data_IF_744871225790
#
_entry.id   IF_744871225790
#
_cell.length_a   1.000
_cell.length_b   1.000
_cell.length_c   1.000
_cell.angle_alpha   90.00
_cell.angle_beta   90.00
_cell.angle_gamma   90.00
#
_symmetry.space_group_name_H-M   'P 1'
#
loop_
_entity.id
_entity.type
_entity.pdbx_description
1 polymer ?
#
# COMPACT_ATOMS: atom_id res chain seq x y z
N UNK A 1 -18.77 -11.97 0.51
CA UNK A 1 -17.70 -10.16 0.00
C UNK A 1 -19.22 -9.91 0.00
N UNK A 2 -18.75 -8.37 1.01
CA UNK A 2 -19.10 -7.44 0.67
C UNK A 2 -19.72 -6.50 -0.84
N UNK A 3 -20.90 -6.05 -1.02
CA UNK A 3 -20.95 -5.95 -2.52
C UNK A 3 -20.60 -3.94 -2.49
N UNK A 4 -20.60 -3.95 -3.99
CA UNK A 4 -20.12 -1.93 -3.54
C UNK A 4 -21.23 -1.53 -3.10
N UNK A 5 -22.16 -1.87 -3.20
CA UNK A 5 -23.43 -1.58 -3.51
C UNK A 5 -24.08 -1.10 -1.69
N UNK A 6 -23.50 -2.35 -1.05
CA UNK A 6 -23.36 -2.57 0.57
C UNK A 6 -22.39 -1.21 1.23
N UNK A 7 -21.04 -1.50 0.85
CA UNK A 7 -20.04 -0.71 0.71
C UNK A 7 -20.81 0.61 0.78
N UNK A 8 -21.15 1.26 -0.43
CA UNK A 8 -21.53 2.51 -0.29
C UNK A 8 -23.04 2.67 0.89
N UNK A 9 -23.61 1.74 1.05
CA UNK A 9 -24.84 2.11 2.22
C UNK A 9 -23.78 2.18 3.65
N UNK A 10 -22.90 1.65 3.21
CA UNK A 10 -22.02 1.44 4.87
C UNK A 10 -21.48 2.69 5.15
N UNK A 11 -20.83 3.49 3.68
CA UNK A 11 -19.88 4.74 4.00
C UNK A 11 -21.17 5.84 4.26
N UNK A 12 -22.14 5.68 4.08
CA UNK A 12 -23.02 6.79 4.08
C UNK A 12 -23.83 6.66 5.31
N UNK A 13 -23.76 5.60 5.82
CA UNK A 13 -24.28 4.87 7.41
C UNK A 13 -22.81 5.86 8.22
N UNK A 14 -21.95 5.41 8.57
CA UNK A 14 -20.90 5.79 9.01
C UNK A 14 -20.83 7.41 9.06
N UNK A 15 -20.87 8.07 7.67
CA UNK A 15 -20.49 9.52 7.41
C UNK A 15 -22.18 10.13 8.01
N UNK A 16 -23.45 9.73 8.12
CA UNK A 16 -24.29 10.19 8.94
C UNK A 16 -24.24 10.31 10.14
N UNK A 17 -23.72 9.40 11.12
CA UNK A 17 -23.62 9.19 12.28
C UNK A 17 -22.00 9.53 12.87
N UNK A 18 -21.36 10.25 12.27
CA UNK A 18 -19.99 9.99 12.45
C UNK A 18 -19.45 10.55 13.98
N UNK A 19 -20.54 11.90 14.83
CA UNK A 19 -20.03 11.80 16.38
C UNK A 19 -20.21 10.59 16.44
N UNK A 20 -21.30 9.81 16.51
CA UNK A 20 -21.58 8.51 17.16
C UNK A 20 -20.69 7.23 16.88
N UNK A 21 -20.20 6.83 15.86
CA UNK A 21 -19.27 6.06 15.33
C UNK A 21 -18.09 6.17 15.81
N UNK A 22 -17.44 7.77 15.76
CA UNK A 22 -16.35 8.20 16.75
C UNK A 22 -16.04 8.08 17.96
N UNK A 23 -17.06 7.79 18.76
CA UNK A 23 -17.20 7.78 20.06
C UNK A 23 -17.18 6.47 20.56
N UNK A 24 -17.93 5.46 19.59
CA UNK A 24 -17.85 3.68 19.84
C UNK A 24 -16.76 3.61 19.37
N UNK A 25 -15.69 3.94 18.39
CA UNK A 25 -14.53 3.57 17.81
C UNK A 25 -13.48 3.87 18.82
N UNK A 26 -13.89 5.47 19.69
CA UNK A 26 -12.57 5.15 20.90
C UNK A 26 -13.10 4.78 21.99
N UNK A 27 -14.40 4.06 22.63
CA UNK A 27 -14.82 3.03 23.03
C UNK A 27 -14.34 1.80 22.90
N UNK A 28 -13.76 1.16 22.12
CA UNK A 28 -13.78 0.19 21.24
C UNK A 28 -11.94 -0.23 21.83
N UNK A 29 -11.53 1.38 21.29
CA UNK A 29 -9.91 1.03 21.46
C UNK A 29 -9.60 1.02 23.07
N UNK A 30 -10.47 1.70 23.73
CA UNK A 30 -9.85 2.04 25.05
C UNK A 30 -10.23 0.73 25.73
N UNK A 31 -11.61 -0.04 25.58
CA UNK A 31 -11.61 -1.24 26.21
C UNK A 31 -10.89 -2.19 25.97
N UNK A 32 -10.16 -2.27 24.71
CA UNK A 32 -9.49 -3.72 23.80
C UNK A 32 -8.07 -3.65 24.32
N UNK A 33 -7.43 -2.56 24.69
CA UNK A 33 -5.75 -1.87 24.93
C UNK A 33 -5.80 -1.51 26.72
N UNK A 34 -6.77 -1.67 27.22
CA UNK A 34 -7.15 -1.04 28.74
C UNK A 34 -6.06 -1.43 29.36
N UNK A 35 -5.12 -2.44 29.02
CA UNK A 35 -4.54 -3.14 30.09
C UNK A 35 -2.95 -3.35 29.18
N UNK A 36 -2.77 -2.71 27.99
CA UNK A 36 -1.60 -2.14 28.19
C UNK A 36 -0.71 -0.77 29.05
N UNK A 37 0.54 -0.75 28.65
CA UNK A 37 1.10 0.15 30.03
C UNK A 37 0.92 1.71 29.47
N UNK A 38 0.77 1.82 28.48
CA UNK A 38 0.76 3.52 28.19
C UNK A 38 -0.60 3.42 28.61
N UNK A 39 -1.60 2.61 28.80
CA UNK A 39 -3.07 3.43 29.24
C UNK A 39 -2.86 2.83 30.54
N UNK A 40 -2.41 2.28 31.41
CA UNK A 40 -2.46 2.41 32.41
C UNK A 40 -1.49 3.20 32.95
N UNK A 41 -0.41 4.02 32.43
CA UNK A 41 0.24 4.89 33.15
C UNK A 41 -0.50 6.37 33.29
N UNK A 42 -1.88 6.14 32.71
CA UNK A 42 -2.75 7.11 32.82
C UNK A 42 -3.66 6.78 34.34
N UNK A 43 -4.23 7.97 34.94
CA UNK A 43 -4.76 7.85 36.58
C UNK A 43 -6.21 7.85 35.77
N UNK A 44 -6.70 6.86 37.02
CA UNK A 44 -7.93 6.31 36.89
C UNK A 44 -9.03 5.88 35.55
N UNK A 45 -10.21 5.55 35.74
CA UNK A 45 -10.50 4.48 34.17
C UNK A 45 -10.56 5.48 32.88
N UNK A 46 -10.12 5.06 32.05
CA UNK A 46 -10.26 5.93 30.66
C UNK A 46 -11.35 5.50 29.87
N UNK A 47 -12.49 6.68 29.79
CA UNK A 47 -13.58 6.23 28.75
C UNK A 47 -13.64 7.52 28.09
N UNK A 48 -14.51 7.42 26.54
CA UNK A 48 -14.80 8.60 26.06
C UNK A 48 -14.86 10.05 26.52
N UNK A 49 -15.25 9.57 27.59
CA UNK A 49 -15.97 11.28 28.24
C UNK A 49 -14.66 11.94 29.41
N UNK A 50 -13.63 11.00 29.55
CA UNK A 50 -12.48 11.47 30.39
C UNK A 50 -11.18 11.42 29.75
N UNK A 51 -11.55 10.68 28.38
CA UNK A 51 -10.23 10.77 27.50
C UNK A 51 -9.16 12.01 27.64
N UNK A 52 -10.13 12.60 26.73
CA UNK A 52 -9.54 14.15 26.54
C UNK A 52 -8.70 14.87 27.31
N UNK A 53 -9.18 14.58 28.86
CA UNK A 53 -8.65 15.67 29.80
C UNK A 53 -7.50 14.51 30.32
N UNK A 54 -7.46 13.47 30.38
CA UNK A 54 -6.46 12.12 31.03
C UNK A 54 -5.21 12.09 30.01
N UNK A 55 -5.53 11.50 28.27
CA UNK A 55 -4.03 11.75 27.48
C UNK A 55 -3.93 13.10 26.88
N UNK A 56 -2.52 13.39 27.18
CA UNK A 56 -2.07 14.20 26.50
C UNK A 56 -1.96 14.23 24.67
N UNK A 57 -1.96 14.97 24.27
CA UNK A 57 -1.74 15.61 22.95
C UNK A 57 -0.47 15.04 22.76
N UNK A 58 0.58 14.36 21.43
CA UNK A 58 1.64 13.78 21.35
C UNK A 58 2.52 13.68 20.21
N UNK A 59 3.47 13.51 20.05
CA UNK A 59 4.38 13.41 18.58
C UNK A 59 5.02 12.14 18.64
N UNK A 60 5.41 12.04 17.96
CA UNK A 60 6.50 10.91 17.51
C UNK A 60 7.82 10.42 18.71
N UNK A 61 8.07 11.52 19.02
CA UNK A 61 8.97 11.44 20.06
C UNK A 61 8.78 11.06 21.39
N UNK A 62 7.87 11.09 21.71
CA UNK A 62 7.22 10.52 22.80
C UNK A 62 6.98 9.00 22.89
N UNK A 63 6.98 8.15 21.85
CA UNK A 63 7.13 6.99 21.42
C UNK A 63 8.50 6.55 21.32
N UNK A 64 9.15 7.01 20.59
CA UNK A 64 10.21 6.34 19.75
C UNK A 64 11.45 5.67 20.51
N UNK A 65 11.61 5.94 21.66
CA UNK A 65 11.91 4.97 22.45
C UNK A 65 11.49 3.65 22.81
N UNK A 66 10.36 3.71 22.94
CA UNK A 66 9.35 2.49 23.17
C UNK A 66 9.27 1.56 22.12
N UNK A 67 9.28 2.24 20.61
CA UNK A 67 9.16 1.57 19.46
C UNK A 67 10.34 1.27 19.27
N UNK A 68 11.44 1.49 19.15
CA UNK A 68 12.84 1.11 19.07
C UNK A 68 13.04 0.15 20.00
N UNK A 69 12.74 -0.38 21.26
CA UNK A 69 12.77 -1.20 22.12
C UNK A 69 11.96 -2.42 21.45
N UNK A 70 10.90 -2.23 21.05
CA UNK A 70 9.77 -3.51 20.31
C UNK A 70 10.56 -3.82 18.86
N UNK A 71 11.41 -3.18 18.16
CA UNK A 71 11.89 -3.46 16.97
C UNK A 71 13.26 -4.18 17.42
N UNK A 72 13.69 -4.25 18.88
CA UNK A 72 14.61 -4.71 19.35
C UNK A 72 14.30 -6.21 19.93
N UNK A 73 12.93 -6.32 19.85
CA UNK A 73 12.19 -7.85 20.61
C UNK A 73 12.27 -8.21 21.99
N UNK A 74 11.86 -6.74 22.42
CA UNK A 74 11.53 -6.57 24.31
C UNK A 74 10.01 -6.61 24.18
N UNK A 75 9.67 -7.59 24.75
CA UNK A 75 8.11 -8.25 25.10
C UNK A 75 7.63 -7.72 26.32
N UNK A 76 6.91 -6.38 26.23
CA UNK A 76 6.07 -6.16 27.01
C UNK A 76 4.87 -5.13 26.44
N UNK A 77 3.45 -5.72 26.39
CA UNK A 77 2.86 -4.85 25.51
C UNK A 77 2.65 -3.64 25.64
N UNK A 78 3.14 -2.32 25.28
CA UNK A 78 3.05 -1.02 25.76
C UNK A 78 1.72 0.29 25.07
N UNK A 79 1.70 -0.59 23.72
CA UNK A 79 0.41 0.09 22.91
C UNK A 79 -0.50 -0.57 22.44
N UNK A 80 -0.37 -1.92 22.31
CA UNK A 80 -1.19 -2.85 22.05
C UNK A 80 -1.53 -4.21 22.36
N UNK A 81 -2.69 -4.90 22.51
CA UNK A 81 -2.23 -6.45 22.70
C UNK A 81 -2.44 -7.22 21.97
N UNK A 82 -2.63 -6.66 20.78
CA UNK A 82 -2.75 -7.20 19.40
C UNK A 82 -1.23 -7.41 19.12
N UNK A 83 -0.93 -8.38 18.53
CA UNK A 83 0.31 -9.19 17.92
C UNK A 83 0.99 -7.92 17.08
N UNK A 84 2.28 -7.74 17.05
CA UNK A 84 3.02 -6.41 16.34
C UNK A 84 3.33 -7.67 15.08
N UNK A 85 2.96 -7.15 13.96
CA UNK A 85 3.25 -7.53 12.58
C UNK A 85 4.69 -7.21 11.72
N UNK A 86 4.72 -5.98 12.02
CA UNK A 86 5.63 -5.14 11.01
C UNK A 86 5.63 -3.95 11.46
N UNK A 87 6.82 -2.74 11.00
CA UNK A 87 6.56 -1.56 10.89
C UNK A 87 6.72 -0.86 9.71
N UNK A 88 5.69 0.21 9.65
CA UNK A 88 6.17 0.63 8.23
C UNK A 88 6.84 1.95 8.87
N UNK A 89 7.52 2.14 7.79
CA UNK A 89 7.83 3.92 7.17
C UNK A 89 7.17 5.13 6.73
N UNK A 90 7.21 5.80 7.51
CA UNK A 90 6.89 7.21 7.36
C UNK A 90 7.35 7.92 6.21
N UNK A 91 6.28 8.39 5.43
CA UNK A 91 7.57 9.69 4.54
C UNK A 91 8.16 10.91 5.30
N UNK A 92 7.27 10.88 6.60
CA UNK A 92 8.08 12.27 7.56
C UNK A 92 9.12 11.56 7.95
N UNK A 93 10.43 12.39 8.44
CA UNK A 93 11.01 11.73 9.26
C UNK A 93 11.30 12.47 10.63
N UNK A 94 11.99 11.88 11.43
CA UNK A 94 12.03 12.34 12.62
C UNK A 94 13.05 13.43 13.01
N UNK A 95 13.05 14.80 13.24
CA UNK A 95 13.46 16.02 13.28
C UNK A 95 15.30 15.72 14.14
N UNK A 96 15.01 14.33 15.17
CA UNK A 96 16.33 14.44 15.40
C UNK A 96 17.27 13.22 15.13
N UNK A 97 17.14 12.91 14.09
CA UNK A 97 18.03 11.42 13.63
C UNK A 97 18.02 11.37 11.96
N UNK A 98 17.03 11.93 11.00
CA UNK A 98 16.74 11.88 9.59
C UNK A 98 16.92 10.49 9.20
N UNK A 99 16.15 9.85 10.32
CA UNK A 99 15.81 8.32 9.79
C UNK A 99 13.81 8.46 9.81
N UNK A 100 13.29 7.81 8.90
CA UNK A 100 12.24 7.21 8.75
C UNK A 100 11.31 7.57 9.86
N UNK A 101 10.56 8.01 10.00
CA UNK A 101 9.21 7.36 11.33
C UNK A 101 9.09 5.98 11.29
N UNK A 102 9.26 4.94 12.23
CA UNK A 102 8.52 3.47 11.85
C UNK A 102 7.15 3.53 13.32
N UNK A 103 6.48 2.87 12.23
CA UNK A 103 4.71 2.80 12.48
C UNK A 103 4.48 1.36 12.71
N UNK A 104 4.16 1.21 14.18
CA UNK A 104 4.16 -0.41 14.75
C UNK A 104 2.31 -0.45 14.16
N UNK A 105 2.47 -1.85 13.32
CA UNK A 105 1.50 -2.02 12.78
C UNK A 105 1.20 -3.41 13.46
N UNK A 106 0.37 -3.79 14.26
CA UNK A 106 -0.34 -4.34 14.93
C UNK A 106 -1.46 -5.91 14.08
N UNK A 107 -2.05 -6.39 14.45
CA UNK A 107 -2.54 -7.24 13.78
C UNK A 107 -4.47 -7.27 14.62
N UNK A 108 -4.89 -6.41 14.41
CA UNK A 108 -5.56 -5.77 15.18
C UNK A 108 -6.78 -5.61 14.20
N UNK A 109 -7.91 -6.38 14.27
CA UNK A 109 -9.18 -6.88 14.16
C UNK A 109 -9.83 -4.94 13.48
N UNK A 110 -10.24 -3.88 14.64
CA UNK A 110 -10.28 -2.90 14.13
C UNK A 110 -9.91 -2.30 13.31
N UNK A 111 -8.91 -2.10 13.40
CA UNK A 111 -7.50 -1.51 12.41
C UNK A 111 -7.73 -2.09 10.93
N UNK A 112 -8.00 -3.60 10.62
CA UNK A 112 -8.32 -4.29 9.26
C UNK A 112 -9.65 -4.10 8.91
N UNK A 113 -10.72 -3.63 10.03
CA UNK A 113 -12.47 -3.60 9.49
C UNK A 113 -11.85 -1.86 8.95
N UNK A 114 -11.31 -0.80 9.53
CA UNK A 114 -11.44 0.24 9.17
C UNK A 114 -10.92 0.45 7.96
N UNK A 115 -9.20 0.13 7.95
CA UNK A 115 -8.54 -0.26 6.18
C UNK A 115 -9.65 -0.93 5.28
N UNK A 116 -10.25 -1.57 5.35
CA UNK A 116 -11.28 -1.96 4.90
C UNK A 116 -12.13 -1.14 4.16
N UNK A 117 -13.33 -0.78 4.83
CA UNK A 117 -13.76 0.43 4.45
C UNK A 117 -13.44 1.48 3.84
N UNK A 118 -12.11 1.89 4.21
CA UNK A 118 -11.12 3.15 3.59
C UNK A 118 -10.72 3.08 2.70
N UNK A 119 -10.42 1.65 1.90
CA UNK A 119 -9.61 0.88 0.36
C UNK A 119 -10.82 0.57 -0.48
N UNK A 120 -11.53 -0.42 0.15
CA UNK A 120 -13.09 -0.43 -0.85
C UNK A 120 -13.99 0.42 -0.81
N UNK A 121 -14.29 0.72 0.26
CA UNK A 121 -15.34 2.02 -0.38
C UNK A 121 -14.48 3.28 -1.09
N UNK A 122 -13.67 3.79 -1.08
CA UNK A 122 -12.96 4.57 -2.01
C UNK A 122 -13.13 3.79 -3.30
N UNK A 123 -12.98 2.98 -3.49
CA UNK A 123 -12.73 2.22 -5.05
C UNK A 123 -14.24 2.51 -5.52
N UNK A 124 -15.20 1.90 -4.11
CA UNK A 124 -16.72 1.46 -4.77
C UNK A 124 -16.96 2.82 -4.89
N UNK A 125 -16.75 3.91 -4.63
CA UNK A 125 -17.10 5.53 -4.64
C UNK A 125 -16.66 6.08 -6.71
N UNK A 126 -15.18 5.49 -6.47
CA UNK A 126 -14.16 5.79 -7.86
C UNK A 126 -15.44 5.08 -8.90
N UNK A 127 -15.47 3.86 -8.74
CA UNK A 127 -16.05 2.84 -9.81
C UNK A 127 -17.83 3.87 -10.23
N UNK A 128 -18.70 3.91 -9.09
CA UNK A 128 -19.34 4.64 -9.65
C UNK A 128 -19.95 5.55 -9.93
N UNK A 129 -18.82 6.47 -9.57
CA UNK A 129 -18.62 8.21 -10.45
C UNK A 129 -17.81 7.44 -11.73
N UNK A 130 -17.03 6.93 -11.97
CA UNK A 130 -16.57 6.29 -13.13
C UNK A 130 -16.30 5.00 -13.46
N UNK A 131 -17.66 4.64 -14.10
CA UNK A 131 -18.03 2.60 -14.20
C UNK A 131 -16.74 2.71 -15.30
N UNK A 132 -15.46 1.40 -15.06
CA UNK A 132 -14.90 0.88 -15.45
C UNK A 132 -15.82 -0.03 -16.82
N UNK A 133 -14.84 0.45 -18.32
CA UNK A 133 -15.50 -0.02 -19.55
C UNK A 133 -15.14 -1.64 -19.57
N UNK A 134 -16.49 -2.14 -20.06
CA UNK A 134 -16.46 -3.58 -20.04
C UNK A 134 -15.39 -4.50 -20.43
N UNK A 135 -14.48 -3.90 -21.79
CA UNK A 135 -13.67 -4.21 -22.58
C UNK A 135 -11.86 -4.38 -21.58
N UNK A 136 -12.03 -3.27 -20.60
CA UNK A 136 -11.02 -2.64 -20.23
C UNK A 136 -10.48 -3.71 -18.62
N UNK A 137 -9.83 -3.82 -18.09
CA UNK A 137 -9.60 -4.80 -16.88
C UNK A 137 -7.79 -4.35 -16.56
N UNK A 138 -7.55 -3.38 -16.58
CA UNK A 138 -6.15 -3.23 -16.64
C UNK A 138 -6.01 -1.63 -15.77
N UNK A 139 -4.89 -1.55 -15.17
CA UNK A 139 -4.54 -0.15 -14.96
C UNK A 139 -3.04 -0.01 -14.55
N UNK A 140 -2.25 0.72 -15.13
CA UNK A 140 -1.48 0.76 -15.51
C UNK A 140 -0.92 1.90 -13.86
N UNK A 141 -0.59 1.33 -12.85
CA UNK A 141 0.18 1.73 -11.38
C UNK A 141 1.69 1.70 -11.55
N UNK A 142 2.25 2.98 -11.31
CA UNK A 142 3.76 2.93 -11.44
C UNK A 142 4.10 2.99 -9.87
N UNK A 143 4.08 1.46 -9.29
CA UNK A 143 4.27 1.50 -7.72
C UNK A 143 5.52 0.50 -7.71
N UNK A 144 5.93 0.90 -6.88
CA UNK A 144 7.21 1.07 -5.94
C UNK A 144 7.12 0.44 -4.78
N UNK A 145 7.44 -1.56 -4.72
CA UNK A 145 7.51 -1.71 -3.53
C UNK A 145 8.75 -2.76 -2.97
N UNK A 146 9.92 -1.24 -3.03
CA UNK A 146 11.29 -1.94 -3.03
C UNK A 146 11.42 -1.62 -0.97
N UNK A 147 12.99 -1.41 -0.77
CA UNK A 147 13.20 -1.05 0.16
C UNK A 147 13.00 -1.97 1.64
N UNK A 148 12.31 -3.05 1.21
CA UNK A 148 11.99 -3.76 2.51
C UNK A 148 13.60 -4.22 3.76
N UNK A 149 13.55 -3.48 4.75
CA UNK A 149 14.22 -4.09 5.83
C UNK A 149 13.88 -5.01 6.72
N UNK A 150 14.53 -5.14 7.96
CA UNK A 150 13.97 -5.88 8.87
C UNK A 150 15.21 -5.73 10.32
N UNK A 151 14.24 -5.29 10.97
CA UNK A 151 14.51 -5.29 13.22
C UNK A 151 15.10 -6.07 13.09
N UNK A 152 16.11 -5.27 14.57
CA UNK A 152 16.63 -6.38 15.18
C UNK A 152 16.40 -7.73 15.73
N UNK A 153 14.73 -7.83 15.82
CA UNK A 153 14.09 -9.01 16.21
C UNK A 153 13.21 -9.85 14.90
N UNK A 154 13.94 -9.37 13.98
CA UNK A 154 13.31 -10.21 12.90
C UNK A 154 11.89 -9.64 11.78
N UNK A 155 11.53 -8.54 12.41
CA UNK A 155 9.87 -7.93 12.04
C UNK A 155 10.19 -7.39 10.64
N UNK A 156 9.52 -7.01 10.12
CA UNK A 156 9.71 -6.46 8.03
C UNK A 156 9.67 -5.11 8.56
N UNK A 157 10.37 -4.49 8.08
CA UNK A 157 9.89 -2.71 8.34
C UNK A 157 9.87 -1.89 6.56
N UNK A 158 8.72 -1.60 6.24
CA UNK A 158 8.21 -0.97 4.72
C UNK A 158 7.62 -0.09 4.55
N UNK A 159 7.27 0.42 3.25
CA UNK A 159 6.17 1.15 3.09
C UNK A 159 4.54 0.91 3.45
N UNK A 160 3.56 1.16 4.16
CA UNK A 160 2.35 0.90 4.28
C UNK A 160 1.98 0.34 2.81
N UNK A 161 1.36 1.15 1.51
CA UNK A 161 1.39 0.56 0.10
C UNK A 161 2.08 -1.19 0.00
N UNK A 162 2.77 -1.06 0.68
CA UNK A 162 4.22 -2.45 0.20
C UNK A 162 3.10 -3.59 0.90
N UNK A 163 3.03 -3.12 2.20
CA UNK A 163 2.34 -4.35 2.85
C UNK A 163 1.67 -5.20 2.37
N UNK A 164 0.31 -5.04 1.31
CA UNK A 164 -0.65 -5.75 0.71
C UNK A 164 0.05 -7.21 0.08
N UNK A 165 0.74 -6.81 -0.61
CA UNK A 165 1.71 -7.36 -1.90
C UNK A 165 3.02 -8.20 -1.35
N UNK A 166 3.56 -7.80 0.23
CA UNK A 166 4.28 -8.49 1.08
C UNK A 166 3.40 -9.90 1.87
N UNK A 167 2.46 -9.89 2.11
CA UNK A 167 2.04 -10.07 3.04
C UNK A 167 0.87 -11.49 2.47
N UNK A 168 1.09 -11.84 1.19
CA UNK A 168 0.25 -12.69 0.71
C UNK A 168 -0.77 -12.50 0.55
N UNK A 169 -2.13 -11.04 1.20
CA UNK A 169 -3.17 -11.05 1.06
C UNK A 169 -3.38 -10.27 -0.14
N UNK A 170 -2.80 -10.10 -0.85
CA UNK A 170 -3.13 -9.41 -2.45
C UNK A 170 -3.57 -10.70 -3.04
N UNK A 171 -5.09 -10.69 -3.85
CA UNK A 171 -5.59 -11.58 -4.71
C UNK A 171 -5.02 -12.13 -5.45
N UNK A 172 -4.70 -13.29 -6.86
CA UNK A 172 -3.68 -13.20 -7.86
C UNK A 172 -5.34 -12.31 -9.11
N UNK A 173 -6.76 -12.54 -8.62
CA UNK A 173 -7.80 -11.24 -9.14
C UNK A 173 -7.13 -9.77 -9.40
N UNK A 174 -7.12 -9.17 -7.68
CA UNK A 174 -6.30 -7.77 -7.76
C UNK A 174 -5.37 -7.94 -8.71
N UNK A 175 -4.23 -8.68 -8.08
CA UNK A 175 -3.08 -8.51 -9.13
C UNK A 175 -2.94 -8.64 -10.69
N UNK A 176 -4.19 -8.95 -11.25
CA UNK A 176 -4.20 -9.59 -12.47
C UNK A 176 -4.90 -8.09 -13.25
N UNK A 177 -5.22 -7.02 -12.49
CA UNK A 177 -5.70 -5.63 -12.73
C UNK A 177 -4.41 -5.12 -12.46
N UNK A 178 -3.53 -5.25 -12.80
CA UNK A 178 -2.02 -4.22 -12.91
C UNK A 178 -1.52 -4.78 -14.19
N UNK A 179 -1.43 -3.71 -15.01
CA UNK A 179 -0.51 -3.79 -16.56
C UNK A 179 0.38 -4.16 -16.18
N UNK A 180 1.73 -4.16 -15.10
CA UNK A 180 2.63 -4.86 -14.93
C UNK A 180 2.78 -6.30 -14.17
N UNK A 181 3.57 -7.14 -14.23
CA UNK A 181 3.65 -8.09 -13.38
C UNK A 181 4.55 -7.61 -11.90
N UNK A 182 3.91 -8.70 -10.82
CA UNK A 182 4.45 -8.43 -9.35
C UNK A 182 5.96 -8.25 -9.76
N UNK A 183 6.77 -8.85 -10.16
CA UNK A 183 8.46 -8.70 -10.06
C UNK A 183 8.79 -7.56 -10.51
N UNK A 184 8.02 -6.50 -11.17
CA UNK A 184 8.63 -5.32 -11.61
C UNK A 184 7.93 -4.42 -10.59
N UNK A 185 7.10 -4.73 -9.50
CA UNK A 185 6.52 -3.66 -8.70
C UNK A 185 7.64 -4.02 -7.43
N UNK A 186 8.10 -5.28 -7.08
CA UNK A 186 8.72 -5.77 -5.75
C UNK A 186 10.20 -5.66 -6.43
N UNK A 187 10.71 -5.06 -7.68
CA UNK A 187 11.53 -4.83 -8.47
C UNK A 187 12.94 -3.72 -7.69
N UNK A 188 14.08 -4.46 -7.62
CA UNK A 188 15.24 -3.87 -6.66
C UNK A 188 15.74 -2.11 -7.29
N UNK A 189 15.14 -2.03 -8.57
CA UNK A 189 16.32 -0.89 -9.05
C UNK A 189 15.02 0.09 -9.99
N UNK A 190 14.95 1.19 -8.99
CA UNK A 190 13.67 1.86 -9.48
C UNK A 190 13.42 2.44 -10.97
N UNK A 191 14.85 2.49 -11.76
CA UNK A 191 14.37 3.17 -13.32
C UNK A 191 14.25 2.01 -13.87
N UNK A 192 14.65 0.81 -13.41
CA UNK A 192 13.98 -0.42 -14.31
C UNK A 192 13.06 -1.04 -14.33
N UNK A 193 12.28 -0.67 -13.23
CA UNK A 193 10.71 -0.77 -12.78
C UNK A 193 9.86 0.06 -13.36
N UNK A 194 10.72 1.59 -13.59
CA UNK A 194 9.19 2.45 -14.47
C UNK A 194 9.48 1.96 -15.80
N UNK A 195 10.69 2.18 -16.37
CA UNK A 195 11.15 1.33 -17.90
C UNK A 195 10.11 0.27 -17.92
N UNK A 196 10.03 -0.55 -17.23
CA UNK A 196 9.17 -2.25 -17.34
C UNK A 196 7.77 -1.88 -17.33
N UNK A 197 7.71 -0.74 -16.11
CA UNK A 197 5.99 -0.34 -16.27
C UNK A 197 5.62 0.42 -17.67
N UNK A 198 6.50 1.15 -18.09
CA UNK A 198 6.09 1.58 -19.46
C UNK A 198 5.91 0.59 -20.42
N UNK A 199 6.71 -0.37 -21.02
CA UNK A 199 6.73 -1.32 -21.66
C UNK A 199 5.33 -1.99 -21.62
N UNK A 200 4.91 -2.72 -20.29
CA UNK A 200 3.91 -3.68 -19.84
C UNK A 200 2.81 -2.38 -20.36
N UNK A 201 3.00 -1.62 -20.01
CA UNK A 201 1.37 -0.34 -19.91
C UNK A 201 1.63 -0.55 -21.61
N UNK A 202 1.96 -0.02 -21.91
CA UNK A 202 2.04 0.64 -23.78
C UNK A 202 1.73 -1.15 -24.50
N UNK A 203 2.26 -1.97 -24.01
CA UNK A 203 1.40 -3.04 -24.31
C UNK A 203 0.30 -3.92 -24.79
N UNK A 204 -0.29 -3.27 -23.15
CA UNK A 204 -1.71 -3.40 -22.82
C UNK A 204 -2.23 -2.27 -23.20
N UNK A 205 -1.95 -1.48 -23.74
CA UNK A 205 -3.14 0.06 -24.17
C UNK A 205 -4.27 0.11 -24.37
N UNK A 206 -4.81 -1.07 -25.32
CA UNK A 206 -6.17 -1.27 -25.48
C UNK A 206 -7.26 -1.85 -24.04
N UNK A 207 -6.50 -2.23 -23.06
CA UNK A 207 -6.69 -2.82 -21.79
C UNK A 207 -6.92 -1.87 -20.41
N UNK A 208 -6.18 -0.43 -21.18
CA UNK A 208 -5.51 0.15 -20.01
C UNK A 208 -7.11 1.19 -19.39
N UNK A 209 -7.68 1.24 -18.31
CA UNK A 209 -8.79 2.42 -17.66
C UNK A 209 -8.67 3.27 -17.09
N UNK A 210 -6.66 2.75 -17.02
CA UNK A 210 -6.43 4.69 -16.19
C UNK A 210 -4.93 3.88 -15.72
N UNK A 211 -4.36 5.25 -15.61
CA UNK A 211 -2.97 5.50 -15.05
C UNK A 211 -2.84 5.92 -13.71
N UNK A 212 -2.09 5.30 -12.54
CA UNK A 212 -2.19 5.78 -11.57
C UNK A 212 -0.64 5.78 -10.90
N UNK A 213 -0.56 6.23 -9.79
CA UNK A 213 1.11 6.92 -8.79
C UNK A 213 0.73 7.14 -7.71
N UNK A 214 1.00 6.76 -6.55
CA UNK A 214 0.70 7.42 -5.31
C UNK A 214 0.93 9.15 -5.12
N UNK A 215 2.08 9.60 -6.25
CA UNK A 215 2.03 11.26 -6.15
C UNK A 215 2.54 11.39 -7.79
N UNK A 216 2.09 12.92 -8.01
CA UNK A 216 1.96 13.35 -9.21
C UNK A 216 3.48 13.58 -9.68
N UNK A 217 4.43 13.76 -8.64
CA UNK A 217 5.80 13.53 -9.55
C UNK A 217 6.18 12.49 -9.99
N UNK A 218 5.34 11.04 -9.82
CA UNK A 218 5.39 9.75 -10.27
C UNK A 218 5.12 10.32 -11.38
N UNK A 219 3.81 10.39 -11.94
CA UNK A 219 3.65 10.43 -13.27
C UNK A 219 4.82 11.50 -14.08
N UNK A 220 4.81 12.55 -13.60
CA UNK A 220 5.70 13.37 -14.51
C UNK A 220 7.39 13.19 -14.80
N UNK A 221 7.83 11.91 -13.97
CA UNK A 221 8.75 11.22 -13.98
C UNK A 221 8.66 9.99 -15.23
N UNK A 222 7.61 9.16 -15.37
CA UNK A 222 6.93 8.31 -16.36
C UNK A 222 6.74 9.19 -17.47
N UNK A 223 6.13 10.23 -17.68
CA UNK A 223 6.25 10.82 -19.02
C UNK A 223 7.33 11.52 -19.50
N UNK A 224 8.12 11.88 -18.92
CA UNK A 224 9.59 12.45 -19.03
C UNK A 224 10.87 11.52 -19.47
N UNK A 225 10.38 10.49 -18.56
CA UNK A 225 10.93 8.97 -19.29
C UNK A 225 10.54 8.47 -20.43
N UNK A 226 9.35 8.36 -20.51
CA UNK A 226 8.75 8.02 -22.18
C UNK A 226 8.96 8.91 -23.13
N UNK A 227 8.98 10.58 -23.03
CA UNK A 227 9.39 11.53 -23.96
C UNK A 227 11.00 11.31 -23.91
N UNK A 228 11.60 10.59 -23.10
CA UNK A 228 13.54 10.62 -23.80
C UNK A 228 13.51 9.07 -24.05
N UNK A 229 13.02 8.46 -24.14
CA UNK A 229 12.96 6.69 -24.45
C UNK A 229 12.74 6.08 -25.59
N UNK A 230 11.18 6.53 -26.16
CA UNK A 230 10.25 6.48 -26.23
C UNK A 230 11.01 5.66 -28.02
N UNK A 231 11.83 5.77 -28.74
CA UNK A 231 12.22 4.85 -29.61
C UNK A 231 12.83 3.36 -29.28
N UNK A 232 13.48 3.34 -27.72
CA UNK A 232 13.73 2.35 -27.26
C UNK A 232 12.86 1.28 -26.67
N UNK A 233 11.93 2.26 -26.12
CA UNK A 233 10.39 1.61 -25.67
C UNK A 233 9.61 0.75 -27.29
N UNK A 234 9.42 1.94 -28.43
CA UNK A 234 9.10 1.11 -29.24
C UNK A 234 9.73 -0.39 -29.82
N UNK A 235 11.16 -0.14 -30.09
CA UNK A 235 11.93 -1.18 -30.68
C UNK A 235 11.93 -2.34 -29.58
N UNK A 236 11.88 -2.01 -28.24
CA UNK A 236 11.83 -3.56 -27.01
C UNK A 236 10.46 -3.99 -27.31
N UNK A 237 9.45 -3.33 -27.82
CA UNK A 237 8.24 -4.02 -27.87
C UNK A 237 7.62 -4.38 -29.29
N UNK A 238 8.32 -4.20 -30.86
CA UNK A 238 8.50 -4.99 -31.34
C UNK A 238 9.34 -6.03 -31.30
N UNK A 239 11.00 -6.20 -30.56
CA UNK A 239 10.93 -7.64 -30.60
C UNK A 239 10.18 -7.99 -29.84
N UNK A 240 10.04 -7.49 -28.62
CA UNK A 240 9.53 -8.26 -28.04
C UNK A 240 10.30 -8.98 -26.56
N UNK A 241 11.49 -8.31 -26.29
CA UNK A 241 12.37 -8.42 -25.43
C UNK A 241 12.58 -7.14 -25.14
N UNK A 242 12.52 -7.02 -23.23
CA UNK A 242 12.94 -5.94 -22.41
C UNK A 242 14.70 -5.35 -22.97
N UNK A 243 15.48 -4.50 -22.80
CA UNK A 243 16.99 -4.46 -23.14
C UNK A 243 17.55 -5.10 -22.02
N UNK A 244 18.44 -5.13 -22.81
CA UNK A 244 19.77 -5.99 -21.51
C UNK A 244 20.15 -5.51 -20.51
N UNK A 245 19.90 -3.96 -20.46
CA UNK A 245 20.16 -3.15 -18.87
C UNK A 245 19.48 -4.02 -17.83
N UNK A 246 17.97 -4.50 -18.03
CA UNK A 246 17.48 -5.58 -16.91
C UNK A 246 18.21 -6.61 -16.62
N UNK A 247 18.61 -6.77 -15.54
CA UNK A 247 19.52 -7.88 -15.03
C UNK A 247 18.44 -8.92 -14.17
N UNK A 248 17.76 -8.12 -13.41
CA UNK A 248 17.09 -9.11 -12.64
C UNK A 248 16.43 -10.26 -13.35
N UNK A 249 16.87 -11.56 -13.30
CA UNK A 249 16.19 -12.45 -13.96
C UNK A 249 14.42 -12.75 -14.35
N UNK A 250 14.24 -12.51 -13.01
CA UNK A 250 12.75 -12.70 -12.34
C UNK A 250 11.98 -11.67 -13.56
N UNK A 251 12.35 -9.82 -13.36
CA UNK A 251 12.10 -9.13 -13.91
C UNK A 251 11.57 -9.56 -15.84
N UNK A 252 13.05 -9.93 -15.65
CA UNK A 252 13.07 -9.83 -17.38
C UNK A 252 12.26 -10.81 -17.75
N UNK A 253 11.99 -12.17 -16.92
CA UNK A 253 11.28 -12.78 -18.03
C UNK A 253 9.97 -13.02 -17.75
N UNK A 254 9.53 -11.96 -16.36
CA UNK A 254 7.64 -11.66 -16.38
C UNK A 254 7.49 -10.88 -17.83
N UNK A 255 8.27 -9.71 -18.14
CA UNK A 255 8.64 -8.65 -18.80
C UNK A 255 8.11 -9.20 -19.87
N UNK A 256 9.26 -10.24 -20.54
CA UNK A 256 9.10 -10.70 -21.72
C UNK A 256 7.95 -11.62 -21.56
N UNK A 257 7.32 -12.26 -21.04
CA UNK A 257 5.96 -13.02 -20.99
C UNK A 257 4.97 -12.16 -21.69
N UNK A 258 4.84 -10.76 -20.85
CA UNK A 258 3.93 -9.83 -20.74
C UNK A 258 4.02 -9.29 -21.93
N UNK A 259 5.13 -9.06 -23.08
CA UNK A 259 5.51 -8.88 -24.33
C UNK A 259 4.71 -10.00 -24.90
N UNK A 260 5.19 -11.42 -25.00
CA UNK A 260 5.01 -12.23 -25.93
C UNK A 260 3.70 -12.48 -26.20
N UNK A 261 3.05 -12.20 -25.22
CA UNK A 261 1.52 -12.80 -25.30
C UNK A 261 0.40 -12.33 -26.23
N UNK A 262 0.94 -11.46 -27.45
CA UNK A 262 0.08 -10.99 -28.16
C UNK A 262 1.01 -11.33 -29.59
N UNK A 263 2.38 -11.68 -29.60
CA UNK A 263 2.45 -11.77 -31.25
C UNK A 263 2.10 -13.26 -31.22
N UNK A 264 1.11 -14.26 -30.86
CA UNK A 264 0.28 -15.08 -30.91
C UNK A 264 -1.05 -14.62 -31.85
N UNK A 265 -1.54 -13.21 -31.74
CA UNK A 265 -2.45 -12.60 -32.00
C UNK A 265 -2.37 -12.12 -33.82
N UNK A 266 -0.80 -11.54 -33.65
CA UNK A 266 -0.31 -10.45 -35.06
C UNK A 266 0.16 -11.66 -36.13
N UNK A 267 0.11 -13.24 -35.75
CA UNK A 267 -0.04 -13.89 -36.43
C UNK A 267 -0.96 -15.14 -37.52
N UNK A 268 -1.94 -14.21 -37.03
CA UNK A 268 -3.24 -14.44 -37.47
C UNK A 268 -4.48 -13.99 -38.52
N UNK A 269 -3.75 -12.63 -38.60
CA UNK A 269 -4.28 -11.80 -40.09
C UNK A 269 -3.26 -11.73 -41.49
#
# INVERSE_FOLDING_TARGET
>A
MMTDEELMQKLEELTKEAQHHQLETLRSILLHNGTVRYLQSFEGPLHPSTFRRVVPLSSYQDYVDFINHMAEGKDDPFLSVDPLRCFFYSSGTSSSTMKPKLIPYFDSSLSKAASFIGHRGSVAVRQRLFPPKPEVNKILWFLYADNITTTKCGLKVMAASTYPLQSGNATPQQLATFSSPLEVIIGSHVEHQLYCHLLCGLRNLDLIDGITTPYAIGLIKAFGYLESKWEQLCDDLEHGFPCSEISEGAMREAVTKTLGDLIQNWQKE
#
